data_IF_622808770847
#
_entry.id   IF_622808770847
#
_cell.length_a   1.000
_cell.length_b   1.000
_cell.length_c   1.000
_cell.angle_alpha   90.00
_cell.angle_beta   90.00
_cell.angle_gamma   90.00
#
_symmetry.space_group_name_H-M   'P 1'
#
loop_
_entity.id
_entity.type
_entity.pdbx_description
1 polymer ?
#
# COMPACT_ATOMS: atom_id res chain seq x y z
N UNK A 1 21.16 -16.42 4.03
CA UNK A 1 20.72 -14.76 3.68
C UNK A 1 18.99 -14.71 3.47
N UNK A 2 18.38 -14.48 4.00
CA UNK A 2 16.74 -14.46 3.38
C UNK A 2 17.01 -13.15 2.37
N UNK A 3 16.17 -13.07 1.15
CA UNK A 3 15.87 -11.69 0.58
C UNK A 3 14.81 -11.16 1.19
N UNK A 4 14.45 -9.69 1.34
CA UNK A 4 13.93 -8.73 1.23
C UNK A 4 12.86 -8.31 0.62
N UNK A 5 11.75 -7.75 0.09
CA UNK A 5 11.74 -6.88 -1.15
C UNK A 5 10.62 -5.80 -0.42
N UNK A 6 10.69 -4.67 -0.55
CA UNK A 6 10.08 -3.26 -0.50
C UNK A 6 9.93 -2.78 -1.55
N UNK A 7 8.43 -2.52 -1.47
CA UNK A 7 7.83 -2.10 -2.55
C UNK A 7 6.98 -0.06 -1.92
N UNK A 8 7.50 0.60 -2.50
CA UNK A 8 6.79 1.58 -2.62
C UNK A 8 6.57 2.55 -3.93
N UNK A 9 5.45 1.89 -4.64
CA UNK A 9 5.29 2.65 -6.03
C UNK A 9 4.31 3.65 -6.16
N UNK A 10 4.22 4.35 -7.10
CA UNK A 10 2.81 4.95 -7.37
C UNK A 10 2.01 5.37 -6.96
N UNK A 11 0.89 5.97 -6.11
CA UNK A 11 -0.22 5.84 -5.31
C UNK A 11 -1.26 5.73 -6.51
N UNK A 12 -2.22 4.77 -6.51
CA UNK A 12 -3.27 5.08 -7.24
C UNK A 12 -3.98 6.43 -7.23
N UNK A 13 -4.21 6.56 -5.72
CA UNK A 13 -5.31 7.05 -5.35
C UNK A 13 -4.96 9.01 -5.12
N UNK A 14 -3.75 9.20 -5.22
CA UNK A 14 -2.85 10.17 -5.14
C UNK A 14 -2.87 11.16 -6.34
N UNK A 15 -2.25 12.32 -6.17
CA UNK A 15 -1.80 13.89 -7.34
C UNK A 15 -0.52 13.54 -7.07
N UNK A 16 -0.11 11.82 -7.22
CA UNK A 16 1.88 12.47 -7.19
C UNK A 16 1.86 12.52 -8.93
N UNK A 17 3.21 13.63 -8.71
CA UNK A 17 4.04 13.90 -9.68
C UNK A 17 4.71 12.58 -10.67
N UNK A 18 4.45 11.78 -10.10
CA UNK A 18 4.98 10.38 -10.80
C UNK A 18 3.68 9.85 -11.64
N UNK A 19 2.30 9.98 -12.12
CA UNK A 19 1.47 9.69 -12.65
C UNK A 19 1.32 10.14 -13.74
N UNK A 20 2.20 11.11 -14.26
CA UNK A 20 2.57 11.60 -15.82
C UNK A 20 2.96 11.17 -16.78
N UNK A 21 3.80 10.02 -16.61
CA UNK A 21 4.86 9.41 -17.07
C UNK A 21 6.30 9.87 -17.73
N UNK A 22 6.23 11.03 -17.08
CA UNK A 22 7.59 11.98 -17.71
C UNK A 22 8.84 11.16 -17.11
N UNK A 23 9.14 10.30 -16.15
CA UNK A 23 10.23 9.54 -15.40
C UNK A 23 10.66 8.39 -15.44
N UNK A 24 10.19 7.81 -16.27
CA UNK A 24 10.88 6.05 -16.49
C UNK A 24 9.77 5.51 -16.25
N UNK A 25 8.10 5.46 -15.39
CA UNK A 25 7.00 4.70 -16.06
C UNK A 25 6.07 4.98 -16.70
N UNK A 26 5.94 4.64 -17.83
CA UNK A 26 5.09 5.05 -18.41
C UNK A 26 3.07 4.70 -18.28
N UNK A 27 2.64 5.44 -16.78
CA UNK A 27 1.45 5.40 -16.36
C UNK A 27 0.78 4.38 -15.50
N UNK A 28 1.28 4.66 -14.53
CA UNK A 28 0.92 3.67 -12.84
C UNK A 28 -0.65 3.72 -13.14
N UNK A 29 -1.27 2.57 -13.66
CA UNK A 29 -2.64 2.60 -13.41
C UNK A 29 -3.37 1.32 -13.01
N UNK A 30 -4.77 0.86 -13.18
CA UNK A 30 -4.64 -0.25 -12.23
C UNK A 30 -3.88 -1.42 -13.04
N UNK A 31 -3.51 -1.56 -13.66
CA UNK A 31 -3.06 -2.85 -14.52
C UNK A 31 -1.39 -3.25 -14.02
N UNK A 32 -0.69 -2.30 -13.65
CA UNK A 32 0.69 -2.17 -13.36
C UNK A 32 0.13 -2.29 -11.55
N UNK A 33 -0.75 -1.82 -10.99
CA UNK A 33 -1.11 -2.37 -9.42
C UNK A 33 -1.15 -3.58 -9.02
N UNK A 34 -2.68 -4.20 -10.07
CA UNK A 34 -2.60 -5.62 -10.03
C UNK A 34 -1.80 -6.33 -10.15
N UNK A 35 -0.44 -6.07 -11.47
CA UNK A 35 0.59 -6.78 -11.77
C UNK A 35 1.41 -7.09 -10.37
N UNK A 36 1.75 -5.72 -10.00
CA UNK A 36 2.44 -5.80 -8.83
C UNK A 36 1.88 -6.71 -6.96
N UNK A 37 0.45 -6.70 -7.81
CA UNK A 37 -0.33 -7.81 -6.27
C UNK A 37 0.08 -9.00 -6.92
N UNK A 38 0.18 -9.49 -8.15
CA UNK A 38 0.67 -10.56 -8.44
C UNK A 38 2.00 -11.04 -8.01
N UNK A 39 2.73 -10.19 -8.21
CA UNK A 39 4.50 -10.32 -7.78
C UNK A 39 4.62 -10.33 -6.65
N UNK A 40 4.17 -9.94 -5.74
CA UNK A 40 3.89 -9.85 -3.93
C UNK A 40 3.37 -11.53 -3.74
N UNK A 41 2.09 -11.62 -4.19
CA UNK A 41 1.76 -12.78 -4.15
C UNK A 41 2.21 -14.15 -4.71
N UNK A 42 3.17 -13.84 -5.82
CA UNK A 42 4.48 -14.87 -6.10
C UNK A 42 5.70 -14.98 -4.80
N UNK A 43 6.12 -13.97 -4.06
CA UNK A 43 6.81 -13.83 -3.07
C UNK A 43 6.83 -14.70 -1.95
N UNK A 44 5.11 -14.43 -1.83
CA UNK A 44 4.76 -14.87 -0.41
C UNK A 44 5.02 -16.59 -0.67
N UNK A 45 4.47 -16.93 -1.91
CA UNK A 45 4.37 -18.28 -2.28
C UNK A 45 5.83 -19.03 -2.26
N UNK A 46 6.80 -18.25 -2.08
CA UNK A 46 8.53 -18.35 -2.27
C UNK A 46 8.65 -18.47 -1.33
N UNK A 47 8.33 -18.01 -0.18
CA UNK A 47 8.38 -17.44 1.32
C UNK A 47 9.57 -16.58 1.08
N UNK A 48 9.27 -15.92 0.77
CA UNK A 48 10.39 -14.26 0.67
C UNK A 48 9.18 -12.62 1.37
N UNK A 49 10.17 -12.74 1.99
CA UNK A 49 9.61 -11.27 2.62
C UNK A 49 9.00 -10.14 1.88
N UNK A 50 7.79 -9.57 2.12
CA UNK A 50 7.80 -8.35 1.15
C UNK A 50 7.30 -7.31 2.60
N UNK A 51 7.17 -5.89 2.16
CA UNK A 51 6.82 -4.60 2.57
C UNK A 51 6.54 -4.42 1.70
N UNK A 52 4.73 -3.57 1.36
CA UNK A 52 4.26 -2.47 0.74
C UNK A 52 4.11 -1.65 1.37
N UNK A 53 4.38 -0.12 0.85
CA UNK A 53 3.88 1.13 1.13
C UNK A 53 2.31 1.44 0.09
N UNK A 54 1.81 1.84 0.96
CA UNK A 54 0.46 2.55 0.24
C UNK A 54 -0.73 3.53 0.88
N UNK A 55 -1.60 3.25 -0.08
CA UNK A 55 -2.74 4.30 0.87
C UNK A 55 -4.10 4.04 0.25
N UNK A 56 -4.69 3.28 1.48
CA UNK A 56 -6.45 3.15 1.17
C UNK A 56 -6.98 3.79 1.06
N UNK A 57 -7.04 4.80 1.57
CA UNK A 57 -8.00 6.36 1.13
C UNK A 57 -7.10 7.42 0.82
N UNK A 58 -7.55 8.25 0.27
CA UNK A 58 -6.92 9.65 0.39
C UNK A 58 -7.88 10.74 -0.46
N UNK A 59 -8.52 11.88 0.86
CA UNK A 59 -9.37 12.90 0.27
C UNK A 59 -10.83 12.63 -0.58
N UNK A 60 -11.26 11.29 0.27
CA UNK A 60 -12.32 11.43 0.20
C UNK A 60 -12.27 9.37 -1.32
N UNK A 61 -11.48 9.60 -1.78
CA UNK A 61 -11.08 8.51 -2.66
C UNK A 61 -10.61 6.96 -2.06
N UNK A 62 -10.88 6.16 -2.22
CA UNK A 62 -11.13 4.85 -2.20
C UNK A 62 -10.04 3.69 -2.80
N UNK A 63 -9.22 3.01 -2.39
CA UNK A 63 -8.53 2.33 -3.69
C UNK A 63 -8.68 0.92 -3.42
N UNK A 64 -10.23 0.43 -3.91
CA UNK A 64 -11.08 -0.81 -3.61
C UNK A 64 -9.92 -2.56 -3.98
N UNK A 65 -9.06 -1.85 -4.88
CA UNK A 65 -8.19 -3.37 -5.36
C UNK A 65 -7.20 -3.73 -3.91
N UNK A 66 -6.80 -2.80 -3.32
CA UNK A 66 -5.50 -2.92 -2.50
C UNK A 66 -6.68 -3.23 -1.13
N UNK A 67 -7.59 -2.55 -0.69
CA UNK A 67 -8.29 -3.22 0.27
C UNK A 67 -8.92 -4.51 0.45
N UNK A 68 -8.89 -4.40 -1.14
CA UNK A 68 -9.80 -6.41 -1.29
C UNK A 68 -8.54 -7.32 -1.04
N UNK A 69 -6.98 -7.00 -1.80
CA UNK A 69 -5.77 -7.76 -1.53
C UNK A 69 -5.33 -7.48 -0.40
N UNK A 70 -5.00 -6.86 0.16
CA UNK A 70 -4.44 -6.29 1.50
C UNK A 70 -5.29 -7.71 2.56
N UNK A 71 -6.31 -7.83 2.61
CA UNK A 71 -6.59 -8.99 3.48
C UNK A 71 -6.16 -10.11 3.59
N UNK A 72 -5.49 -10.45 2.26
CA UNK A 72 -4.61 -11.56 2.57
C UNK A 72 -3.35 -11.38 3.76
N UNK A 73 -2.85 -10.15 4.19
CA UNK A 73 -1.53 -9.94 5.03
C UNK A 73 -2.03 -8.71 5.90
N UNK A 74 -0.87 -8.97 6.37
CA UNK A 74 -0.72 -7.95 7.63
C UNK A 74 -0.89 -6.73 7.28
N UNK A 75 -1.93 -6.05 7.54
CA UNK A 75 -1.81 -4.71 7.39
C UNK A 75 -1.67 -3.73 8.34
N UNK A 76 -0.40 -2.53 8.09
CA UNK A 76 0.26 -2.39 9.80
C UNK A 76 -0.19 -0.54 8.98
N UNK A 77 -1.57 0.30 10.10
CA UNK A 77 -1.42 1.20 10.09
C UNK A 77 0.10 2.27 9.99
N UNK A 78 0.20 3.72 9.40
CA UNK A 78 1.44 4.10 9.31
C UNK A 78 0.62 5.83 9.87
N UNK A 79 0.18 5.56 10.95
CA UNK A 79 -0.48 6.57 11.71
C UNK A 79 0.70 7.69 12.54
N UNK A 80 0.79 8.58 12.25
CA UNK A 80 1.76 9.63 12.98
C UNK A 80 0.58 10.04 14.57
N UNK A 81 0.90 9.51 15.47
CA UNK A 81 0.33 9.59 16.72
C UNK A 81 -0.66 10.84 16.45
N UNK A 82 -2.23 10.03 16.91
CA UNK A 82 -3.46 10.72 16.30
C UNK A 82 -4.16 10.25 17.93
N UNK A 83 -3.24 10.51 19.03
CA UNK A 83 -3.76 10.13 20.90
C UNK A 83 -4.64 10.86 21.13
N UNK A 84 -5.01 11.96 20.16
CA UNK A 84 -6.28 12.99 20.78
C UNK A 84 -6.85 13.81 19.39
N UNK A 85 -7.60 13.05 18.42
CA UNK A 85 -8.53 13.39 17.38
C UNK A 85 -9.97 12.45 17.54
N UNK A 86 -11.52 13.06 17.93
CA UNK A 86 -12.74 12.17 17.87
C UNK A 86 -12.78 11.72 16.93
N UNK A 87 -13.38 10.31 17.10
CA UNK A 87 -14.25 10.01 15.86
C UNK A 87 -14.78 10.78 14.60
N UNK A 88 -14.21 11.92 14.74
CA UNK A 88 -14.89 12.70 13.44
C UNK A 88 -13.82 12.65 12.37
N UNK A 89 -14.12 11.49 11.38
CA UNK A 89 -13.90 11.73 10.10
C UNK A 89 -13.91 12.44 9.30
N UNK A 90 -13.10 13.85 9.45
CA UNK A 90 -12.78 14.63 8.76
C UNK A 90 -12.79 14.24 7.58
N UNK A 91 -12.98 14.52 6.19
CA UNK A 91 -13.39 14.93 4.79
C UNK A 91 -11.83 15.14 4.05
N UNK A 92 -10.46 14.74 4.02
CA UNK A 92 -9.61 15.12 4.05
C UNK A 92 -8.31 14.39 4.09
N UNK A 93 -8.31 13.40 4.98
CA UNK A 93 -7.14 12.42 5.50
C UNK A 93 -6.50 11.30 5.09
N UNK A 94 -5.29 11.16 4.51
CA UNK A 94 -5.00 10.03 4.30
C UNK A 94 -4.71 8.91 4.85
N UNK A 95 -5.24 7.80 4.10
CA UNK A 95 -4.84 6.44 5.43
C UNK A 95 -3.88 5.73 4.63
N UNK A 96 -2.84 5.73 4.78
CA UNK A 96 -1.19 5.90 4.41
C UNK A 96 -1.08 3.95 5.42
N UNK A 97 -0.57 3.17 5.02
CA UNK A 97 -0.25 1.57 5.22
C UNK A 97 1.08 1.12 4.91
N UNK A 98 1.39 0.24 5.96
CA UNK A 98 2.19 -0.71 5.68
C UNK A 98 1.82 -2.11 5.20
N UNK A 99 2.02 -2.78 4.15
CA UNK A 99 1.53 -4.18 3.84
C UNK A 99 2.37 -5.39 4.28
N UNK A 100 2.56 -6.22 5.25
CA UNK A 100 3.74 -7.28 5.32
C UNK A 100 3.34 -8.62 5.00
N UNK A 101 4.02 -9.63 4.31
CA UNK A 101 3.67 -11.15 4.71
C UNK A 101 4.03 -11.70 5.98
N UNK A 102 5.00 -11.18 6.52
CA UNK A 102 5.65 -11.62 7.86
C UNK A 102 4.51 -11.16 9.32
N UNK A 103 4.65 -11.84 10.24
CA UNK A 103 4.11 -11.52 11.29
C UNK A 103 5.15 -10.34 11.59
N UNK A 104 4.09 -9.08 11.91
CA UNK A 104 4.88 -8.56 13.26
C UNK A 104 4.50 -8.44 14.25
N UNK A 105 6.10 -8.83 15.47
CA UNK A 105 6.26 -9.49 16.41
C UNK A 105 5.00 -9.08 17.98
N UNK A 106 3.72 -9.63 18.07
CA UNK A 106 2.90 -9.06 18.80
C UNK A 106 1.12 -9.37 18.64
N UNK A 107 0.82 -10.40 17.75
CA UNK A 107 -0.10 -11.26 17.69
C UNK A 107 0.31 -12.98 17.81
#
# INVERSE_FOLDING_TARGET
>A
PADFVYCDPPYLITTGSYNDGNRGFQNWKEAEELALYEFLDRLDRAGVRFALSNVLEHKGKVNKPLIAWSRKYDVIPLASDYSNANYHTRKGESREVLIVNYRSAGR
#
